data_IF_409124313274
#
_entry.id   IF_409124313274
#
_cell.length_a   1.000
_cell.length_b   1.000
_cell.length_c   1.000
_cell.angle_alpha   90.00
_cell.angle_beta   90.00
_cell.angle_gamma   90.00
#
_symmetry.space_group_name_H-M   'P 1'
#
loop_
_entity.id
_entity.type
_entity.pdbx_description
1 polymer ?
#
# COMPACT_ATOMS: atom_id res chain seq x y z
N UNK A 1 -2.22 39.20 -15.21
CA UNK A 1 -1.94 38.01 -16.10
C UNK A 1 -1.48 37.45 -14.48
N UNK A 2 -0.82 37.43 -13.86
CA UNK A 2 0.18 36.96 -12.59
C UNK A 2 -1.07 37.41 -11.51
N UNK A 3 -1.39 38.35 -10.81
CA UNK A 3 -2.29 38.64 -10.28
C UNK A 3 -3.26 38.36 -10.23
N UNK A 4 -3.90 38.44 -11.53
CA UNK A 4 -5.91 38.10 -11.89
C UNK A 4 -5.47 36.52 -11.29
N UNK A 5 -3.98 35.52 -11.90
CA UNK A 5 -4.76 34.00 -11.49
C UNK A 5 -4.30 33.80 -9.97
N UNK A 6 -3.61 34.56 -9.83
CA UNK A 6 -3.36 33.94 -8.01
C UNK A 6 -4.82 35.08 -6.90
N UNK A 7 -5.00 36.12 -7.52
CA UNK A 7 -6.45 36.41 -6.98
C UNK A 7 -7.86 35.61 -6.88
N UNK A 8 -7.88 34.34 -8.30
CA UNK A 8 -8.23 33.36 -8.29
C UNK A 8 -8.20 32.16 -7.92
N UNK A 9 -7.21 31.29 -7.13
CA UNK A 9 -6.72 30.55 -7.01
C UNK A 9 -7.34 30.24 -5.51
N UNK A 10 -7.70 30.98 -4.65
CA UNK A 10 -8.60 30.99 -2.90
C UNK A 10 -9.89 30.64 -3.25
N UNK A 11 -10.88 31.50 -4.62
CA UNK A 11 -11.90 31.21 -5.05
C UNK A 11 -12.49 29.43 -5.26
N UNK A 12 -11.45 28.79 -5.91
CA UNK A 12 -11.83 27.74 -5.67
C UNK A 12 -13.13 27.91 -7.14
N UNK A 13 -13.64 26.75 -7.02
CA UNK A 13 -14.70 26.77 -8.34
C UNK A 13 -15.92 26.17 -7.88
N UNK A 14 -17.30 26.16 -8.59
CA UNK A 14 -18.31 26.17 -8.14
C UNK A 14 -18.83 24.92 -7.11
N UNK A 15 -18.40 23.42 -7.90
CA UNK A 15 -18.40 22.24 -7.33
C UNK A 15 -17.37 22.16 -6.39
N UNK A 16 -16.34 22.55 -6.02
CA UNK A 16 -15.31 22.83 -5.16
C UNK A 16 -16.65 23.42 -3.56
N UNK A 17 -16.75 24.66 -3.94
CA UNK A 17 -17.46 25.47 -2.93
C UNK A 17 -18.97 24.79 -2.64
N UNK A 18 -19.45 24.13 -2.80
CA UNK A 18 -20.12 23.34 -2.53
C UNK A 18 -20.33 21.92 -2.00
N UNK A 19 -18.75 21.53 -2.02
CA UNK A 19 -18.78 20.59 -0.85
C UNK A 19 -19.18 20.29 0.57
N UNK A 20 -20.03 19.77 1.08
CA UNK A 20 -20.21 20.09 2.02
C UNK A 20 -18.92 19.21 3.42
N UNK A 21 -18.43 19.71 4.79
CA UNK A 21 -17.54 19.68 5.04
C UNK A 21 -17.94 19.57 6.59
N UNK A 22 -17.57 18.89 7.43
CA UNK A 22 -18.00 18.70 8.99
C UNK A 22 -17.04 20.01 10.00
N UNK A 23 -17.92 20.21 10.14
CA UNK A 23 -16.79 21.44 11.41
C UNK A 23 -16.35 20.86 13.01
N UNK A 24 -16.27 19.72 12.73
CA UNK A 24 -15.84 18.75 13.98
C UNK A 24 -13.86 19.07 13.70
N UNK A 25 -13.19 19.08 14.48
CA UNK A 25 -11.78 19.32 14.65
C UNK A 25 -11.30 17.57 14.33
N UNK A 26 -12.03 16.51 14.95
CA UNK A 26 -11.82 14.94 14.60
C UNK A 26 -12.38 14.91 13.40
N UNK A 27 -11.63 13.90 12.94
CA UNK A 27 -12.16 13.44 11.25
C UNK A 27 -12.89 12.24 11.89
N UNK A 28 -14.17 12.69 11.15
CA UNK A 28 -15.53 11.03 11.61
C UNK A 28 -15.10 9.80 10.55
N UNK A 29 -14.35 9.17 11.12
CA UNK A 29 -14.17 8.16 10.37
C UNK A 29 -15.27 7.20 9.71
N UNK A 30 -15.83 6.38 8.70
CA UNK A 30 -16.95 6.15 7.74
C UNK A 30 -16.31 4.83 7.82
N UNK A 31 -16.33 3.53 8.39
CA UNK A 31 -15.97 2.46 8.39
C UNK A 31 -16.49 1.94 6.88
N UNK A 32 -17.56 2.43 6.06
CA UNK A 32 -17.83 2.09 5.25
C UNK A 32 -17.05 2.66 3.42
N UNK A 33 -16.65 3.35 3.90
CA UNK A 33 -15.30 4.11 3.17
C UNK A 33 -14.51 3.18 2.94
N UNK A 34 -14.13 2.91 1.46
CA UNK A 34 -13.77 2.44 0.71
C UNK A 34 -12.40 3.41 0.25
N UNK A 35 -12.45 4.92 0.36
CA UNK A 35 -10.86 5.93 -0.06
C UNK A 35 -10.45 6.14 0.93
N UNK A 36 -11.22 6.23 2.40
CA UNK A 36 -10.13 7.14 3.91
C UNK A 36 -10.92 5.59 4.75
N UNK A 37 -9.91 5.44 5.13
CA UNK A 37 -9.94 4.72 6.78
C UNK A 37 -8.95 4.92 7.53
N UNK A 38 -9.18 4.52 8.77
CA UNK A 38 -8.73 5.11 9.83
C UNK A 38 -7.35 3.85 10.12
N UNK A 39 -5.83 4.34 9.55
CA UNK A 39 -4.90 3.68 9.33
C UNK A 39 -4.24 2.92 10.61
N UNK A 40 -3.50 1.77 10.80
CA UNK A 40 -3.43 1.21 12.27
C UNK A 40 -2.29 1.53 13.05
N UNK A 41 -1.08 2.85 12.37
CA UNK A 41 0.29 3.39 13.43
C UNK A 41 0.20 3.40 13.95
N UNK A 42 -0.72 4.17 14.71
CA UNK A 42 -0.70 4.81 15.91
C UNK A 42 -1.35 3.74 16.83
N UNK A 43 -2.26 2.21 16.98
CA UNK A 43 -2.74 1.84 17.65
C UNK A 43 -2.13 1.02 18.43
N UNK A 44 -2.15 0.96 19.97
CA UNK A 44 -1.54 0.93 20.67
C UNK A 44 -0.37 1.58 21.18
N UNK A 45 0.02 2.99 20.43
CA UNK A 45 0.82 3.99 20.91
C UNK A 45 0.80 4.44 22.36
N UNK A 46 1.87 4.11 23.19
CA UNK A 46 2.22 4.78 24.51
C UNK A 46 3.17 5.56 24.81
N UNK A 47 2.71 6.29 25.48
CA UNK A 47 4.24 7.55 26.12
C UNK A 47 5.37 7.24 26.15
N UNK A 48 6.18 6.01 26.58
CA UNK A 48 7.01 5.67 26.63
C UNK A 48 7.61 4.93 25.24
N UNK A 49 8.52 4.59 24.40
CA UNK A 49 9.01 4.37 23.42
C UNK A 49 9.32 2.67 23.51
N UNK A 50 8.61 1.90 23.22
CA UNK A 50 8.93 0.36 23.44
C UNK A 50 10.34 0.12 23.24
N UNK A 51 11.55 0.48 22.52
CA UNK A 51 12.30 0.46 22.29
C UNK A 51 12.80 -0.13 21.34
N UNK A 52 13.60 -0.78 20.81
CA UNK A 52 14.35 -1.30 19.32
C UNK A 52 13.79 -2.89 19.73
N UNK A 53 12.72 -3.42 18.50
CA UNK A 53 12.34 -4.78 18.00
C UNK A 53 13.49 -5.22 17.70
N UNK A 54 13.80 -6.59 18.69
CA UNK A 54 14.62 -7.63 17.00
C UNK A 54 14.33 -8.34 16.18
N UNK A 55 15.10 -8.45 15.39
CA UNK A 55 14.35 -9.27 14.13
C UNK A 55 15.07 -10.50 14.21
N UNK A 56 13.91 -11.84 14.89
CA UNK A 56 14.55 -13.47 14.59
C UNK A 56 14.20 -14.32 14.28
N UNK A 57 14.73 -15.21 13.43
CA UNK A 57 14.20 -16.31 12.70
C UNK A 57 13.70 -15.54 11.50
N UNK A 58 13.75 -14.50 10.76
CA UNK A 58 12.48 -14.01 10.27
C UNK A 58 12.93 -15.18 8.62
N UNK A 59 11.77 -14.75 8.17
CA UNK A 59 11.54 -15.54 6.87
C UNK A 59 11.65 -14.53 5.27
N UNK A 60 12.64 -14.49 4.41
CA UNK A 60 12.73 -13.89 3.32
C UNK A 60 11.37 -13.83 2.31
N UNK A 61 10.80 -12.81 2.48
CA UNK A 61 9.53 -12.47 2.07
C UNK A 61 9.60 -12.51 0.41
N UNK A 62 10.84 -10.87 0.09
CA UNK A 62 10.78 -11.26 -1.40
C UNK A 62 12.65 -10.99 -1.78
N UNK A 63 12.88 -11.61 -2.69
CA UNK A 63 14.48 -11.50 -2.92
C UNK A 63 14.23 -10.99 -4.50
N UNK A 64 15.09 -9.60 -4.35
CA UNK A 64 15.12 -8.74 -5.60
C UNK A 64 16.89 -8.39 -6.23
N UNK A 65 16.22 -8.44 -7.15
CA UNK A 65 17.84 -7.51 -8.40
C UNK A 65 17.79 -6.27 -7.83
N UNK A 66 18.79 -5.13 -8.68
CA UNK A 66 19.14 -4.39 -8.76
C UNK A 66 17.83 -3.03 -9.13
N UNK A 67 17.77 -2.08 -9.00
CA UNK A 67 16.76 -1.03 -9.36
C UNK A 67 15.39 -1.43 -9.51
N UNK A 68 14.96 -1.56 -8.53
CA UNK A 68 13.38 -1.90 -7.60
C UNK A 68 13.33 -0.14 -7.51
N UNK A 69 12.42 -0.14 -8.54
CA UNK A 69 11.78 1.69 -8.02
C UNK A 69 10.73 1.75 -6.78
N UNK A 70 10.84 2.49 -6.81
CA UNK A 70 9.03 3.24 -5.63
C UNK A 70 7.95 2.68 -6.45
N UNK A 71 8.15 2.62 -7.83
CA UNK A 71 6.83 2.14 -8.72
C UNK A 71 6.53 0.44 -8.17
N UNK A 72 7.95 -0.68 -8.87
CA UNK A 72 7.34 -1.86 -7.96
C UNK A 72 7.32 -1.99 -6.76
N UNK A 73 7.28 -1.48 -5.81
CA UNK A 73 7.10 -0.98 -4.55
C UNK A 73 5.44 -0.96 -4.16
N UNK A 74 5.01 0.34 -4.16
CA UNK A 74 3.54 1.14 -4.82
C UNK A 74 3.39 1.25 -5.58
N UNK A 75 2.73 0.60 -6.48
CA UNK A 75 2.17 1.06 -7.97
C UNK A 75 0.88 2.02 -7.54
N UNK A 76 1.21 3.31 -8.68
CA UNK A 76 -0.19 4.13 -8.71
C UNK A 76 -1.10 3.70 -9.81
N UNK A 77 -0.82 3.28 -10.74
CA UNK A 77 -1.77 2.76 -11.61
C UNK A 77 -2.98 1.71 -11.51
N UNK A 78 -3.63 1.28 -12.58
CA UNK A 78 -4.60 0.66 -12.43
C UNK A 78 -4.70 -0.73 -11.45
N UNK A 79 -5.97 -0.60 -10.53
CA UNK A 79 -5.70 -2.30 -9.92
C UNK A 79 -6.13 -3.35 -10.55
N UNK A 80 -5.44 -4.18 -10.56
CA UNK A 80 -5.66 -5.46 -11.42
C UNK A 80 -6.90 -6.46 -10.72
N UNK A 81 -7.57 -7.09 -11.89
CA UNK A 81 -8.95 -7.36 -11.36
C UNK A 81 -8.76 -8.91 -10.31
N UNK A 82 -8.04 -9.46 -10.70
CA UNK A 82 -7.58 -11.09 -10.13
C UNK A 82 -6.31 -10.57 -8.55
N UNK A 83 -6.34 -9.17 -8.52
CA UNK A 83 -5.66 -8.63 -6.88
C UNK A 83 -5.92 -8.75 -5.73
N UNK A 84 -5.22 -8.96 -4.77
CA UNK A 84 -5.63 -8.85 -3.62
C UNK A 84 -6.29 -7.67 -3.06
N UNK A 85 -6.21 -6.75 -3.62
CA UNK A 85 -6.91 -5.16 -3.33
C UNK A 85 -8.38 -5.01 -4.11
N UNK A 86 -8.36 -6.24 -5.78
CA UNK A 86 -9.74 -5.89 -6.06
C UNK A 86 -10.22 -6.97 -5.39
N UNK A 87 -9.80 -8.49 -4.67
CA UNK A 87 -10.59 -9.05 -3.92
C UNK A 87 -11.62 -8.28 -2.97
N UNK A 88 -10.47 -7.34 -2.24
CA UNK A 88 -11.01 -6.58 -0.84
C UNK A 88 -12.15 -5.26 -1.42
N UNK A 89 -12.09 -5.11 -2.58
CA UNK A 89 -13.18 -4.00 -3.12
C UNK A 89 -14.30 -4.59 -3.76
N UNK A 90 -14.19 -5.84 -4.18
CA UNK A 90 -15.43 -6.52 -4.31
C UNK A 90 -15.95 -6.75 -3.17
N UNK A 91 -15.78 -7.61 -2.51
CA UNK A 91 -16.40 -8.34 -1.11
C UNK A 91 -16.92 -6.81 -0.62
N UNK A 92 -16.50 -5.49 -0.76
CA UNK A 92 -16.98 -4.32 0.13
C UNK A 92 -18.09 -3.74 -1.10
N UNK A 93 -18.45 -4.31 -2.12
CA UNK A 93 -19.48 -3.74 -3.27
C UNK A 93 -19.22 -2.99 -4.12
N UNK A 94 -17.72 -2.65 -4.13
CA UNK A 94 -17.11 -1.85 -5.26
C UNK A 94 -16.95 -2.63 -6.62
N UNK A 95 -17.85 -2.22 -7.82
CA UNK A 95 -17.47 -2.33 -8.88
C UNK A 95 -16.35 -2.07 -9.91
N UNK A 96 -15.87 -3.35 -10.58
CA UNK A 96 -14.69 -3.39 -11.12
C UNK A 96 -14.51 -1.81 -12.13
N UNK A 97 -15.25 -1.42 -12.90
CA UNK A 97 -14.99 0.01 -13.47
C UNK A 97 -14.86 0.80 -12.20
N UNK A 98 -15.43 0.96 -10.89
CA UNK A 98 -15.19 1.82 -9.95
C UNK A 98 -13.98 1.88 -8.90
N UNK A 99 -13.28 0.24 -9.21
CA UNK A 99 -12.00 0.85 -8.74
C UNK A 99 -11.23 1.75 -8.65
N UNK A 100 -10.86 2.25 -9.79
CA UNK A 100 -10.25 3.60 -9.78
C UNK A 100 -8.86 3.35 -10.01
N UNK A 101 -7.60 4.11 -9.32
CA UNK A 101 -6.35 3.42 -9.52
C UNK A 101 -5.88 3.55 -7.91
N UNK A 102 -4.71 2.31 -7.89
CA UNK A 102 -4.22 2.67 -6.42
C UNK A 102 -3.66 4.15 -5.75
N UNK A 103 -3.60 4.85 -6.89
CA UNK A 103 -2.92 6.41 -6.34
C UNK A 103 -4.30 7.50 -5.51
N UNK A 104 -5.67 6.56 -6.19
CA UNK A 104 -6.78 7.50 -5.74
C UNK A 104 -7.33 6.49 -4.45
N UNK A 105 -6.91 5.56 -3.65
CA UNK A 105 -7.22 4.62 -2.58
C UNK A 105 -5.99 4.77 -1.62
N UNK A 106 -5.12 5.86 -1.82
CA UNK A 106 -3.96 6.16 -0.60
C UNK A 106 -4.54 6.74 0.34
N UNK A 107 -5.66 6.91 1.15
CA UNK A 107 -6.21 6.92 1.98
C UNK A 107 -6.31 6.14 2.99
N UNK A 108 -6.74 4.68 2.52
CA UNK A 108 -7.03 3.63 2.44
C UNK A 108 -5.87 2.74 2.34
N UNK A 109 -5.46 2.17 4.23
CA UNK A 109 -4.60 1.14 3.97
C UNK A 109 -4.82 -0.07 3.62
N UNK A 110 -5.93 -0.19 4.22
CA UNK A 110 -6.09 -1.68 3.66
C UNK A 110 -5.92 -2.06 2.34
N UNK A 111 -6.37 -1.30 1.31
CA UNK A 111 -5.98 -1.59 -0.14
C UNK A 111 -4.49 -0.99 -0.80
N UNK A 112 -4.14 -0.27 0.03
CA UNK A 112 -2.77 -0.04 -0.16
C UNK A 112 -1.70 -0.82 0.45
N UNK A 113 -1.67 -1.77 1.55
CA UNK A 113 -0.93 -2.52 1.86
C UNK A 113 -1.60 -4.17 0.50
N UNK A 114 -2.40 -4.13 0.54
CA UNK A 114 -2.83 -5.51 -0.94
C UNK A 114 -1.67 -4.82 -2.03
N UNK A 115 -2.22 -3.21 -2.49
CA UNK A 115 -1.40 -3.06 -3.69
C UNK A 115 0.10 -3.23 -3.15
N UNK A 116 0.97 -3.00 -2.08
CA UNK A 116 2.18 -3.42 -1.60
C UNK A 116 3.07 -4.21 -2.55
N UNK A 117 4.32 -4.19 -3.33
CA UNK A 117 4.51 -5.36 -4.53
C UNK A 117 3.63 -6.02 -5.46
N UNK A 118 2.72 -4.99 -5.92
CA UNK A 118 1.43 -5.43 -6.58
C UNK A 118 1.68 -5.29 -8.45
N UNK A 119 2.79 -4.67 -8.71
CA UNK A 119 2.96 -4.54 -9.66
C UNK A 119 3.58 -5.68 -10.36
N UNK A 120 2.58 -5.69 -11.57
CA UNK A 120 2.86 -6.84 -12.66
C UNK A 120 4.02 -6.92 -13.33
N UNK A 121 5.00 -6.14 -13.09
CA UNK A 121 6.33 -6.54 -13.62
C UNK A 121 6.94 -6.49 -12.76
N UNK A 122 6.99 -6.50 -11.39
CA UNK A 122 8.10 -6.69 -10.54
C UNK A 122 8.73 -8.59 -10.38
N UNK A 123 10.16 -8.67 -10.50
CA UNK A 123 10.79 -9.62 -10.64
C UNK A 123 11.77 -10.18 -9.11
N UNK A 124 10.68 -11.82 -9.20
CA UNK A 124 10.87 -12.35 -7.62
C UNK A 124 12.07 -13.42 -7.79
N UNK A 125 13.47 -13.26 -6.89
CA UNK A 125 14.00 -14.32 -7.56
C UNK A 125 14.19 -15.62 -6.88
N UNK A 126 13.13 -15.74 -6.02
CA UNK A 126 12.39 -17.07 -5.32
C UNK A 126 11.44 -17.49 -6.31
N UNK A 127 11.06 -17.07 -7.08
CA UNK A 127 10.19 -17.41 -8.20
C UNK A 127 10.80 -18.43 -9.45
N UNK A 128 12.09 -18.25 -9.59
CA UNK A 128 13.06 -18.54 -10.94
C UNK A 128 12.91 -17.38 -11.97
N UNK A 129 12.73 -16.05 -11.51
CA UNK A 129 12.65 -15.05 -12.49
C UNK A 129 11.28 -14.84 -13.34
N UNK A 130 10.47 -15.27 -12.85
CA UNK A 130 9.31 -15.17 -13.07
C UNK A 130 8.52 -13.96 -12.80
N UNK A 131 7.66 -13.31 -13.77
CA UNK A 131 6.84 -11.58 -13.80
C UNK A 131 5.90 -11.72 -12.67
N UNK A 132 6.37 -10.98 -12.08
CA UNK A 132 4.64 -10.63 -11.59
C UNK A 132 4.66 -10.42 -9.83
N UNK A 133 3.37 -10.13 -9.35
CA UNK A 133 2.94 -9.76 -8.20
C UNK A 133 2.92 -11.00 -6.59
N UNK A 134 3.95 -11.95 -7.00
CA UNK A 134 4.01 -13.39 -6.58
C UNK A 134 5.34 -13.61 -5.49
N UNK A 135 5.34 -14.21 -4.14
CA UNK A 135 5.99 -15.07 -3.64
C UNK A 135 5.56 -16.05 -3.38
N UNK A 136 6.90 -17.10 -3.09
CA UNK A 136 6.68 -19.01 -2.08
C UNK A 136 6.61 -18.16 -0.77
N UNK A 137 5.68 -18.39 -0.23
CA UNK A 137 5.42 -18.99 1.26
C UNK A 137 6.03 -19.92 1.58
N UNK A 138 7.68 -19.68 2.32
CA UNK A 138 8.68 -20.81 2.89
C UNK A 138 7.97 -21.96 3.26
N UNK A 139 7.54 -21.99 4.55
CA UNK A 139 6.98 -22.73 5.44
C UNK A 139 5.60 -24.24 4.54
N UNK A 140 5.12 -23.12 3.45
CA UNK A 140 4.09 -24.51 2.50
C UNK A 140 4.85 -24.88 1.16
N UNK A 141 5.68 -23.66 0.53
CA UNK A 141 5.95 -23.86 -0.69
C UNK A 141 5.28 -23.14 -1.62
N UNK A 142 3.54 -22.76 -1.35
CA UNK A 142 2.89 -22.26 -2.01
C UNK A 142 3.28 -21.07 -2.57
N UNK A 143 2.87 -20.98 -4.60
CA UNK A 143 3.06 -19.63 -4.74
C UNK A 143 1.77 -18.88 -4.75
N UNK A 144 1.59 -17.46 -3.49
CA UNK A 144 0.80 -16.49 -3.66
C UNK A 144 1.36 -15.07 -3.81
N UNK A 145 0.37 -14.45 -3.76
CA UNK A 145 0.33 -13.00 -4.29
C UNK A 145 0.76 -12.39 -2.87
N UNK A 146 2.13 -11.08 -2.71
CA UNK A 146 3.21 -10.68 -1.59
C UNK A 146 2.04 -10.58 -0.46
N UNK A 147 1.33 -10.06 -0.51
CA UNK A 147 0.24 -9.43 0.51
C UNK A 147 -0.23 -10.99 1.38
N UNK A 148 -0.64 -11.55 0.25
CA UNK A 148 -1.54 -12.96 1.03
C UNK A 148 -0.20 -13.67 2.00
N UNK A 149 1.12 -14.12 1.17
CA UNK A 149 2.31 -14.45 2.00
C UNK A 149 2.55 -13.57 3.12
N UNK A 150 2.75 -12.59 3.22
CA UNK A 150 2.80 -11.68 4.22
C UNK A 150 2.25 -11.77 5.32
N UNK A 151 0.53 -12.14 4.79
CA UNK A 151 -0.31 -12.08 6.20
C UNK A 151 -0.44 -13.05 6.74
N UNK A 152 -0.08 -14.17 6.09
CA UNK A 152 0.41 -15.84 6.20
C UNK A 152 1.90 -15.79 7.71
N UNK A 153 2.19 -15.19 7.49
CA UNK A 153 3.70 -14.86 8.09
C UNK A 153 3.39 -13.77 9.43
N UNK A 154 2.40 -12.99 9.42
CA UNK A 154 2.53 -12.20 10.10
C UNK A 154 1.28 -13.20 11.17
N UNK A 155 0.34 -13.57 10.71
CA UNK A 155 -0.40 -14.64 11.59
C UNK A 155 0.14 -15.49 12.28
N UNK A 156 0.97 -16.30 11.81
CA UNK A 156 1.81 -16.96 12.33
C UNK A 156 2.98 -16.44 13.06
N UNK A 157 3.15 -14.88 13.41
CA UNK A 157 4.34 -14.78 14.26
C UNK A 157 5.51 -14.92 13.84
N UNK A 158 5.65 -14.69 12.88
CA UNK A 158 7.02 -14.78 11.88
C UNK A 158 7.63 -13.67 11.19
N UNK A 159 8.74 -12.74 11.69
CA UNK A 159 9.27 -11.65 11.21
C UNK A 159 9.77 -12.17 9.89
N UNK A 160 9.66 -11.14 8.74
CA UNK A 160 9.72 -11.14 7.78
C UNK A 160 10.77 -9.60 7.12
N UNK A 161 11.63 -10.20 5.99
CA UNK A 161 12.54 -9.32 5.28
C UNK A 161 12.17 -9.62 3.88
N UNK A 162 13.09 -8.28 3.46
CA UNK A 162 13.25 -8.07 1.95
C UNK A 162 14.53 -8.00 1.37
N UNK A 163 15.35 -9.09 0.45
CA UNK A 163 16.37 -8.32 0.11
C UNK A 163 16.84 -7.89 -1.38
N UNK A 164 17.36 -7.03 -1.46
CA UNK A 164 17.13 -6.67 -2.40
C UNK A 164 19.00 -6.03 -3.22
N UNK A 165 18.90 -6.03 -4.38
CA UNK A 165 20.36 -5.20 -4.85
C UNK A 165 20.20 -3.53 -4.95
N UNK A 166 21.01 -2.88 -5.89
CA UNK A 166 21.52 -2.04 -5.48
C UNK A 166 20.38 -1.00 -6.22
N UNK A 167 20.34 0.04 -5.49
CA UNK A 167 19.49 1.19 -6.27
C UNK A 167 18.33 0.89 -5.81
N UNK A 168 17.89 -0.12 -4.83
CA UNK A 168 16.68 -0.32 -3.95
C UNK A 168 15.83 1.19 -3.46
N UNK A 169 14.52 0.87 -3.73
CA UNK A 169 13.57 2.21 -3.91
C UNK A 169 13.68 3.23 -4.91
N UNK A 170 14.55 3.54 -6.13
CA UNK A 170 14.70 4.56 -6.85
C UNK A 170 13.26 4.93 -7.51
N UNK A 171 13.49 6.19 -7.97
CA UNK A 171 12.51 6.75 -8.32
C UNK A 171 11.49 8.03 -7.62
N UNK A 172 10.28 8.17 -8.11
CA UNK A 172 9.50 8.97 -7.00
C UNK A 172 9.24 8.90 -5.69
N UNK A 173 9.11 9.98 -5.43
CA UNK A 173 8.75 9.73 -3.73
C UNK A 173 6.99 9.32 -3.36
N UNK A 174 7.06 8.02 -3.21
CA UNK A 174 5.74 7.93 -2.45
C UNK A 174 5.75 6.88 -0.80
N UNK A 175 5.25 7.86 0.15
CA UNK A 175 5.33 7.20 1.27
C UNK A 175 5.07 5.92 1.42
N UNK A 176 4.13 5.17 0.49
CA UNK A 176 3.49 3.88 0.38
C UNK A 176 4.36 3.10 0.09
N UNK A 177 5.59 3.26 -0.68
CA UNK A 177 6.51 2.57 -0.72
C UNK A 177 7.72 1.72 1.09
N UNK A 178 7.05 2.98 1.60
CA UNK A 178 7.72 2.35 2.86
C UNK A 178 6.75 2.12 4.29
N UNK A 179 5.62 2.93 3.84
CA UNK A 179 4.27 2.44 5.13
C UNK A 179 4.04 1.29 4.76
N UNK A 180 3.98 0.37 3.52
CA UNK A 180 3.38 -0.35 2.65
C UNK A 180 3.92 -1.74 3.45
N UNK A 181 5.25 -1.87 3.27
CA UNK A 181 6.09 -2.88 3.53
C UNK A 181 6.25 -3.01 4.84
N UNK A 182 5.70 -2.06 5.93
CA UNK A 182 5.54 -2.23 7.36
C UNK A 182 4.06 -2.41 7.53
N UNK A 183 3.14 -1.89 6.79
CA UNK A 183 2.22 -2.72 7.11
C UNK A 183 1.93 -4.58 6.85
N UNK A 184 2.54 -5.19 5.82
CA UNK A 184 2.72 -6.56 5.36
C UNK A 184 3.11 -7.33 6.74
#
# INVERSE_FOLDING_TARGET
MFKSTYEAITKGNPMWNQLSVPESSLYSWDPTSTYIHEPPYFKNMTMDPPGAHGVNDAYCLLNFGDSITTDHISPAGSIHKDSPAARYLLERGVDRKDFNSYGSRRGNDEVMARGTFANIRIVNKLLNGEVGPKTVHIPTGEKLYVFDAAMKYKTAGHDTIVLAGAEYGSGSSRDWAAKGPMLL
#
